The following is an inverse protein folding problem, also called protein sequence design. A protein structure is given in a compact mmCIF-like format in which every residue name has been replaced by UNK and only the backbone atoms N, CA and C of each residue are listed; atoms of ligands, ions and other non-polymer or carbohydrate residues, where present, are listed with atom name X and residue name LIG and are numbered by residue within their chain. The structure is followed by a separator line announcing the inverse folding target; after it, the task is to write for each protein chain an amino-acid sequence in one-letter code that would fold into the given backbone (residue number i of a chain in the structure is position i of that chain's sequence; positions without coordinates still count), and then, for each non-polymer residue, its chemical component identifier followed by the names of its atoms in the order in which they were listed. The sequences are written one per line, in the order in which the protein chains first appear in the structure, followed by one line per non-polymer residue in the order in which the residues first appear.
data_IF_319654412413
#
_entry.id   IF_319654412413
#
_cell.length_a   1.000
_cell.length_b   1.000
_cell.length_c   1.000
_cell.angle_alpha   90.00
_cell.angle_beta   90.00
_cell.angle_gamma   90.00
#
_symmetry.space_group_name_H-M   'P 1'
#
loop_
_entity.id
_entity.type
_entity.pdbx_description
1 polymer ?
#
# COMPACT_ATOMS: atom_id res chain seq x y z
N UNK A 1 -11.23 5.35 4.99
CA UNK A 1 -9.84 5.78 4.89
C UNK A 1 -9.83 4.94 6.49
N UNK A 2 -8.79 4.51 6.89
CA UNK A 2 -8.65 4.41 8.17
C UNK A 2 -7.04 3.92 8.68
N UNK A 3 -6.62 4.14 9.82
CA UNK A 3 -4.95 4.15 10.04
C UNK A 3 -4.58 2.83 9.63
N UNK A 4 -4.97 1.88 10.12
CA UNK A 4 -4.56 0.60 9.83
C UNK A 4 -4.55 0.48 7.87
N UNK A 5 -5.32 0.93 7.07
CA UNK A 5 -4.91 0.99 5.44
C UNK A 5 -3.81 2.00 5.08
N UNK A 6 -3.59 3.03 5.73
CA UNK A 6 -2.56 3.84 5.96
C UNK A 6 -1.34 3.33 6.45
N UNK A 7 -1.13 2.57 7.50
CA UNK A 7 -0.01 1.49 7.45
C UNK A 7 0.40 0.46 6.86
N UNK A 8 -0.51 -0.04 6.24
CA UNK A 8 -0.45 -1.26 5.05
C UNK A 8 0.48 -0.34 4.00
N UNK A 9 -0.32 0.70 3.33
CA UNK A 9 0.43 1.22 2.30
C UNK A 9 1.47 1.85 2.43
N UNK A 10 1.81 2.43 3.97
CA UNK A 10 3.33 2.65 3.65
C UNK A 10 4.35 1.34 3.72
N UNK A 11 4.05 0.02 4.47
CA UNK A 11 4.93 -0.54 4.49
C UNK A 11 4.56 -1.31 2.86
N UNK A 12 3.87 -1.42 2.14
CA UNK A 12 3.91 -1.82 1.12
C UNK A 12 5.09 -1.20 -0.04
N UNK A 13 4.05 0.44 0.53
CA UNK A 13 5.37 0.85 -0.30
C UNK A 13 6.92 1.25 0.06
N UNK A 14 7.51 0.73 1.57
CA UNK A 14 8.59 0.31 1.33
C UNK A 14 9.01 -0.41 1.30
N UNK A 15 8.81 -1.52 1.14
CA UNK A 15 9.06 -2.99 0.70
C UNK A 15 8.52 -3.38 -0.60
N UNK A 16 7.98 -3.08 -1.09
CA UNK A 16 7.96 -3.16 -2.74
C UNK A 16 7.33 -4.76 -2.74
N UNK A 17 6.73 -5.25 -2.12
CA UNK A 17 6.33 -6.71 -2.16
C UNK A 17 5.59 -7.22 -1.09
N UNK A 18 4.33 -7.43 -2.23
CA UNK A 18 2.97 -7.67 -0.97
C UNK A 18 3.14 -8.99 0.02
N UNK A 19 3.77 -10.56 -0.57
CA UNK A 19 4.49 -10.83 0.88
C UNK A 19 4.98 -10.98 2.02
N UNK A 20 6.29 -9.92 1.56
CA UNK A 20 6.91 -9.74 2.69
C UNK A 20 6.55 -8.56 3.46
N UNK A 21 5.54 -7.56 2.73
CA UNK A 21 5.23 -6.68 3.95
C UNK A 21 4.23 -7.35 4.77
N UNK A 22 3.40 -7.75 4.15
CA UNK A 22 2.23 -8.80 4.94
C UNK A 22 3.03 -9.42 5.70
N UNK A 23 4.21 -10.32 5.74
CA UNK A 23 5.13 -10.86 6.82
C UNK A 23 4.90 -10.06 7.76
N UNK A 24 5.76 -8.88 7.42
CA UNK A 24 6.18 -7.57 8.38
C UNK A 24 5.02 -7.10 9.15
N UNK A 25 3.71 -6.89 9.14
CA UNK A 25 2.74 -6.43 9.21
C UNK A 25 2.16 -7.63 9.73
N UNK A 26 2.68 -8.89 10.01
CA UNK A 26 1.76 -9.90 10.78
C UNK A 26 0.11 -9.99 10.49
N UNK A 27 0.07 -10.28 8.84
CA UNK A 27 -1.31 -10.54 8.55
C UNK A 27 -0.82 -10.95 7.34
N UNK A 28 -2.16 -11.63 6.92
CA UNK A 28 -2.40 -12.63 5.52
C UNK A 28 -2.28 -11.90 4.32
N UNK A 29 -1.05 -11.93 3.26
CA UNK A 29 -1.61 -11.35 1.64
C UNK A 29 -2.83 -11.25 1.30
N UNK A 30 -3.61 -12.04 1.36
CA UNK A 30 -5.03 -11.42 0.85
C UNK A 30 -5.59 -9.91 1.51
N UNK A 31 -5.59 -10.17 3.06
CA UNK A 31 -5.69 -9.25 3.87
C UNK A 31 -5.35 -7.72 3.21
N UNK A 32 -3.80 -8.06 3.65
CA UNK A 32 -3.08 -6.39 2.79
C UNK A 32 -3.63 -6.31 1.35
N UNK A 33 -3.80 -6.86 0.33
CA UNK A 33 -3.79 -6.68 -1.10
C UNK A 33 -5.91 -6.11 -0.81
N UNK A 34 -6.57 -6.52 -0.04
CA UNK A 34 -8.17 -6.21 0.43
C UNK A 34 -7.76 -4.88 0.79
N UNK A 35 -7.09 -4.94 1.84
CA UNK A 35 -7.11 -3.27 2.34
C UNK A 35 -6.23 -2.13 0.88
N UNK A 36 -5.01 -3.11 0.68
CA UNK A 36 -4.89 -1.34 -0.49
C UNK A 36 -5.72 -1.27 -1.50
N UNK A 37 -6.41 -2.61 -1.76
CA UNK A 37 -7.24 -2.18 -3.24
C UNK A 37 -8.87 -1.26 -2.78
N UNK A 38 -9.05 -1.60 -1.27
CA UNK A 38 -10.36 -0.47 -0.63
C UNK A 38 -9.86 0.66 -0.55
N UNK A 39 -8.61 0.86 -0.13
CA UNK A 39 -7.64 2.30 -0.41
C UNK A 39 -7.82 2.89 -1.37
N UNK A 40 -7.31 2.05 -2.87
CA UNK A 40 -7.33 2.75 -3.92
C UNK A 40 -9.00 3.03 -4.70
N UNK A 41 -10.01 2.31 -4.31
CA UNK A 41 -11.16 2.39 -4.71
C UNK A 41 -11.59 3.91 -4.04
N UNK A 42 -11.17 3.74 -2.55
CA UNK A 42 -11.79 5.25 -2.15
C UNK A 42 -11.01 6.13 -2.95
N UNK A 43 -10.01 6.01 -3.12
CA UNK A 43 -9.11 7.82 -3.70
C UNK A 43 -9.46 7.26 -4.85
N UNK A 44 -9.92 6.74 -5.79
CA UNK A 44 -10.17 6.43 -7.03
C UNK A 44 -9.12 6.42 -8.53
N UNK A 45 -7.99 5.76 -7.50
CA UNK A 45 -6.87 6.03 -8.63
C UNK A 45 -5.94 4.63 -8.13
N UNK A 46 -4.71 3.96 -8.87
CA UNK A 46 -4.16 2.83 -8.49
C UNK A 46 -2.68 3.97 -7.99
N UNK A 47 -2.51 3.45 -6.68
CA UNK A 47 -1.28 3.53 -6.06
C UNK A 47 -0.44 2.67 -6.22
N UNK A 48 -0.36 1.57 -6.55
CA UNK A 48 0.80 0.57 -7.01
C UNK A 48 0.68 0.09 -8.51
N UNK A 49 1.63 -0.09 -8.90
CA UNK A 49 1.87 -0.71 -10.01
C UNK A 49 2.87 -2.27 -10.24
N UNK A 50 2.41 -2.95 -10.88
CA UNK A 50 3.51 -4.26 -10.69
C UNK A 50 5.08 -3.61 -11.73
N UNK A 51 5.86 -4.69 -10.82
CA UNK A 51 7.22 -4.60 -11.45
C UNK A 51 7.89 -5.84 -11.06
N UNK A 52 8.31 -6.28 -12.28
CA UNK A 52 9.01 -7.87 -11.84
C UNK A 52 7.89 -9.17 -10.83
N UNK A 53 8.46 -8.88 -9.84
CA UNK A 53 7.72 -10.01 -8.82
C UNK A 53 7.56 -9.16 -8.00
N UNK A 54 7.27 -7.92 -7.91
CA UNK A 54 6.87 -7.23 -6.80
C UNK A 54 6.41 -6.17 -6.98
N UNK A 55 5.98 -4.52 -7.02
CA UNK A 55 5.02 -3.40 -6.71
C UNK A 55 6.17 -1.97 -6.53
N UNK A 56 5.64 -1.10 -7.41
CA UNK A 56 6.18 -0.19 -7.00
C UNK A 56 5.10 0.82 -7.17
N UNK A 57 5.58 2.48 -5.97
CA UNK A 57 4.33 3.46 -6.28
C UNK A 57 4.13 3.69 -7.55
N UNK A 58 2.59 4.25 -7.97
CA UNK A 58 2.10 5.11 -9.54
C UNK A 58 3.10 6.48 -8.64
N UNK A 59 2.95 7.10 -9.82
CA UNK A 59 2.78 8.88 -9.67
C UNK A 59 1.82 8.66 -8.60
N UNK A 60 0.59 8.77 -8.79
CA UNK A 60 -0.55 9.22 -7.58
C UNK A 60 -0.08 8.44 -5.83
N UNK A 61 0.37 7.75 -6.35
CA UNK A 61 1.10 6.74 -5.19
C UNK A 61 1.80 7.53 -4.25
N UNK A 62 2.51 8.16 -5.22
CA UNK A 62 4.29 8.47 -4.90
C UNK A 62 3.53 10.37 -3.85
N UNK A 63 2.77 10.85 -4.72
CA UNK A 63 2.08 11.84 -3.96
C UNK A 63 1.13 11.69 -3.11
N UNK A 64 0.25 10.53 -2.71
CA UNK A 64 -0.07 10.35 -1.98
C UNK A 64 0.70 9.64 -0.64
N UNK A 65 2.04 9.50 -0.82
CA UNK A 65 2.69 8.82 0.24
C UNK A 65 3.41 9.97 0.97
N UNK A 66 3.45 11.37 0.32
CA UNK A 66 4.17 12.13 1.08
C UNK A 66 2.90 12.60 2.28
N UNK A 67 1.81 12.56 1.71
CA UNK A 67 0.28 12.92 2.61
C UNK A 67 0.55 12.17 4.10
N UNK A 68 0.76 10.39 3.75
CA UNK A 68 0.72 9.36 4.21
C UNK A 68 1.71 9.76 5.56
N UNK A 69 2.98 10.11 5.19
CA UNK A 69 3.95 10.11 6.00
C UNK A 69 3.73 11.24 6.74
N UNK A 70 3.35 12.39 6.57
CA UNK A 70 2.86 13.47 7.86
C UNK A 70 1.98 12.79 8.16
N UNK A 71 0.98 11.54 7.94
CA UNK A 71 -0.05 11.40 8.74
C UNK A 71 0.42 10.55 9.83
N UNK A 72 1.20 9.99 9.34
CA UNK A 72 1.88 8.15 10.49
C UNK A 72 3.19 8.64 10.57
#
# INVERSE_FOLDING_TARGET
MNLNQLHYFAKLAEVEHYTKAAEELSISQPSLSHAVSSLEKEIGTKLFEKQGRGVVLTKYGKIFKEYVDEAI
#
